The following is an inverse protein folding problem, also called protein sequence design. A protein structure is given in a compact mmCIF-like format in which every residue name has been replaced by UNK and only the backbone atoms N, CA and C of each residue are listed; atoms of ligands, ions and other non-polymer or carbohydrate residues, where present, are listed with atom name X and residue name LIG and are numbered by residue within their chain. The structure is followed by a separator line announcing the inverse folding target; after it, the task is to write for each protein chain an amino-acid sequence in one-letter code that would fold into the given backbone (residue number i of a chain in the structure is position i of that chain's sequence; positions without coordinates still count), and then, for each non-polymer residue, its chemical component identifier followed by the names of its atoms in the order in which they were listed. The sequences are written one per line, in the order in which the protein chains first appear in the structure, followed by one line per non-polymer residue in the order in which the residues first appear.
data_IF_673185362284
#
_entry.id   IF_673185362284
#
_cell.length_a   1.000
_cell.length_b   1.000
_cell.length_c   1.000
_cell.angle_alpha   90.00
_cell.angle_beta   90.00
_cell.angle_gamma   90.00
#
_symmetry.space_group_name_H-M   'P 1'
#
loop_
_entity.id
_entity.type
_entity.pdbx_description
1 polymer ?
#
# COMPACT_ATOMS: atom_id res chain seq x y z
N UNK A 1 13.87 10.76 -2.24
CA UNK A 1 12.93 10.07 -1.21
C UNK A 1 13.98 10.59 0.13
N UNK A 2 13.53 11.66 1.53
CA UNK A 2 14.07 11.87 1.71
C UNK A 2 15.34 11.18 2.84
N UNK A 3 16.50 11.40 3.46
CA UNK A 3 17.19 9.96 4.11
C UNK A 3 17.40 9.84 5.38
N UNK A 4 15.91 10.48 5.75
CA UNK A 4 15.60 9.86 7.04
C UNK A 4 14.55 8.50 6.87
N UNK A 5 14.04 8.49 5.78
CA UNK A 5 13.49 7.33 5.53
C UNK A 5 13.97 5.77 4.70
N UNK A 6 15.43 6.51 4.59
CA UNK A 6 16.42 5.45 3.96
C UNK A 6 16.49 3.89 4.96
N UNK A 7 16.46 4.46 6.43
CA UNK A 7 16.07 3.08 7.16
C UNK A 7 15.19 2.05 7.91
N UNK A 8 13.58 2.89 7.08
CA UNK A 8 12.57 2.32 7.18
C UNK A 8 12.35 1.46 6.34
N UNK A 9 11.71 0.36 7.07
CA UNK A 9 11.38 -0.53 6.58
C UNK A 9 10.10 -0.37 5.74
N UNK A 10 10.35 0.16 4.46
CA UNK A 10 8.88 0.29 3.17
C UNK A 10 8.92 -0.90 2.36
N UNK A 11 7.37 -1.15 2.79
CA UNK A 11 6.95 -2.01 1.77
C UNK A 11 5.99 -1.77 0.72
N UNK A 12 6.07 -1.72 -0.85
CA UNK A 12 5.47 -1.37 -1.35
C UNK A 12 4.67 -3.20 -2.04
N UNK A 13 3.59 -2.53 -2.94
CA UNK A 13 2.33 -3.57 -3.65
C UNK A 13 3.10 -3.89 -4.50
N UNK A 14 2.64 -5.08 -5.57
CA UNK A 14 3.40 -5.36 -6.53
C UNK A 14 3.08 -4.41 -8.01
N UNK A 15 2.03 -3.45 -7.81
CA UNK A 15 1.72 -1.95 -8.66
C UNK A 15 3.51 -1.43 -8.59
N UNK A 16 3.47 -1.10 -7.49
CA UNK A 16 4.84 -0.43 -7.63
C UNK A 16 6.24 -1.34 -8.36
N UNK A 17 6.35 -2.52 -8.51
CA UNK A 17 7.01 -3.41 -9.47
C UNK A 17 6.85 -3.19 -11.00
N UNK A 18 5.39 -2.87 -11.50
CA UNK A 18 5.11 -2.78 -12.65
C UNK A 18 5.64 -2.08 -13.57
N UNK A 19 6.41 -2.19 -14.75
CA UNK A 19 6.82 -1.09 -15.36
C UNK A 19 6.25 0.04 -15.88
N UNK A 20 6.65 1.07 -15.80
CA UNK A 20 5.89 2.60 -15.68
C UNK A 20 4.52 2.85 -15.12
N UNK A 21 4.71 2.16 -13.71
CA UNK A 21 3.81 2.35 -12.94
C UNK A 21 3.54 3.93 -12.47
N UNK A 22 4.57 4.61 -12.21
CA UNK A 22 4.53 6.08 -12.11
C UNK A 22 3.95 6.49 -13.20
N UNK A 23 3.77 6.30 -14.33
CA UNK A 23 3.54 7.21 -15.24
C UNK A 23 1.77 6.42 -16.13
N UNK A 24 1.74 5.42 -15.58
CA UNK A 24 0.38 4.36 -15.70
C UNK A 24 -0.73 4.86 -14.26
N UNK A 25 -0.67 5.60 -13.45
CA UNK A 25 -0.58 5.48 -12.18
C UNK A 25 -2.78 5.66 -12.25
N UNK A 26 -3.02 6.37 -13.07
CA UNK A 26 -4.68 6.24 -13.58
C UNK A 26 -5.16 5.05 -14.14
N UNK A 27 -4.82 4.21 -15.03
CA UNK A 27 -5.13 3.13 -15.45
C UNK A 27 -4.80 2.30 -14.21
N UNK A 28 -3.67 2.09 -12.96
CA UNK A 28 -3.67 1.33 -11.78
C UNK A 28 -5.14 1.02 -10.82
N UNK A 29 -5.71 3.01 -11.40
CA UNK A 29 -6.27 2.70 -9.73
C UNK A 29 -7.13 1.91 -10.42
N UNK A 30 -7.55 1.19 -11.44
CA UNK A 30 -9.04 0.09 -11.09
C UNK A 30 -8.31 -1.33 -10.46
N UNK A 31 -6.52 -1.23 -10.34
CA UNK A 31 -6.30 -2.82 -9.81
C UNK A 31 -5.91 -2.17 -8.46
N UNK A 32 -5.72 -0.90 -7.81
CA UNK A 32 -5.47 -0.01 -6.83
C UNK A 32 -6.19 -1.42 -5.37
N UNK A 33 -7.68 -1.28 -5.23
CA UNK A 33 -8.08 -1.99 -4.09
C UNK A 33 -7.79 -3.27 -3.94
N UNK A 34 -7.56 -3.84 -5.02
CA UNK A 34 -7.12 -5.55 -5.12
C UNK A 34 -5.21 -5.37 -5.03
N UNK A 35 -4.63 -4.67 -5.03
CA UNK A 35 -3.51 -4.24 -4.43
C UNK A 35 -3.34 -3.97 -3.01
N UNK A 36 -4.44 -3.40 -2.31
CA UNK A 36 -4.25 -3.19 -1.06
C UNK A 36 -5.22 -3.99 -0.04
N UNK A 37 -6.11 -4.46 -0.94
CA UNK A 37 -6.67 -6.43 0.02
C UNK A 37 -5.40 -7.12 -0.35
N UNK A 38 -4.76 -7.20 -0.64
CA UNK A 38 -3.49 -8.35 -0.46
C UNK A 38 -2.38 -7.86 0.19
N UNK A 39 -2.59 -6.65 1.40
CA UNK A 39 -1.68 -6.34 1.98
C UNK A 39 -2.63 -7.37 3.46
N UNK A 40 -1.58 -8.02 3.91
CA UNK A 40 -2.13 -8.43 5.66
C UNK A 40 -1.67 -8.03 6.53
N UNK A 41 -2.22 -7.22 7.34
CA UNK A 41 -1.61 -6.79 8.35
C UNK A 41 -2.29 -7.27 9.73
N UNK A 42 -2.78 -8.11 9.76
CA UNK A 42 -3.39 -9.33 10.94
C UNK A 42 -2.31 -9.60 12.47
N UNK A 43 -1.03 -9.39 11.49
CA UNK A 43 -0.04 -9.52 12.25
C UNK A 43 0.20 -8.29 12.93
N UNK A 44 -0.20 -7.24 13.37
CA UNK A 44 -0.29 -5.94 14.12
C UNK A 44 -1.12 -5.35 14.96
N UNK A 45 -0.89 -5.22 16.46
CA UNK A 45 -1.65 -4.47 17.26
C UNK A 45 -2.86 -3.28 16.44
N UNK A 46 -1.85 -2.34 16.13
CA UNK A 46 -2.49 -0.89 15.86
C UNK A 46 -1.66 -0.71 14.49
N UNK A 47 -3.03 -0.26 13.98
CA UNK A 47 -2.68 -0.49 12.20
C UNK A 47 -2.86 1.77 11.84
N UNK A 48 -2.47 2.54 11.35
CA UNK A 48 -2.44 4.18 11.30
C UNK A 48 -2.55 4.38 10.03
N UNK A 49 -3.47 4.41 9.29
CA UNK A 49 -3.28 5.50 8.12
C UNK A 49 -3.58 6.40 7.52
N UNK A 50 -1.88 7.17 6.93
CA UNK A 50 -2.25 8.22 6.56
C UNK A 50 -3.11 8.86 5.28
N UNK A 51 -3.88 7.79 4.45
CA UNK A 51 -4.67 7.96 3.25
C UNK A 51 -5.82 7.92 3.86
N UNK A 52 -6.47 8.83 2.52
CA UNK A 52 -8.04 9.06 2.56
C UNK A 52 -8.89 8.11 1.68
N UNK A 53 -7.92 7.64 0.52
CA UNK A 53 -8.36 6.24 -0.44
C UNK A 53 -8.56 5.12 -0.15
N UNK A 54 -8.06 3.62 -1.48
CA UNK A 54 -8.21 3.01 -0.70
C UNK A 54 -7.25 1.86 0.25
N UNK A 55 -6.22 2.90 0.77
CA UNK A 55 -5.75 2.18 1.89
C UNK A 55 -6.65 1.63 2.79
N UNK A 56 -8.13 1.72 2.88
CA UNK A 56 -8.66 1.58 3.89
C UNK A 56 -9.57 -0.20 3.78
N UNK A 57 -8.87 -0.72 2.40
CA UNK A 57 -9.21 -2.23 2.45
C UNK A 57 -8.23 -3.08 2.44
N UNK A 58 -6.89 -2.88 3.40
CA UNK A 58 -5.98 -3.77 3.65
C UNK A 58 -6.52 -4.62 4.77
N UNK A 59 -6.60 -5.78 4.86
CA UNK A 59 -6.72 -6.85 5.89
C UNK A 59 -6.26 -6.42 7.41
N UNK A 60 -6.68 -6.45 7.79
CA UNK A 60 -6.57 -5.93 9.50
C UNK A 60 -7.00 -7.19 10.06
N UNK A 61 -6.63 -7.78 11.60
CA UNK A 61 -7.60 -8.20 12.59
C UNK A 61 -9.00 -7.82 12.64
N UNK A 62 -9.93 -8.84 12.78
CA UNK A 62 -11.23 -8.83 12.84
C UNK A 62 -11.85 -8.21 14.00
N UNK A 63 -10.78 -8.40 15.22
CA UNK A 63 -11.43 -7.84 16.89
C UNK A 63 -12.00 -6.33 16.65
#
# INVERSE_FOLDING_TARGET
MPERFRSYDVRTTYLQKLPFATRLYKNLLTLMPRAFEALDLSGYDLVISSCSSCSKGVITRPD
#
